data_IF_364667104483
#
_entry.id   IF_364667104483
#
_cell.length_a   1.000
_cell.length_b   1.000
_cell.length_c   1.000
_cell.angle_alpha   90.00
_cell.angle_beta   90.00
_cell.angle_gamma   90.00
#
_symmetry.space_group_name_H-M   'P 1'
#
loop_
_entity.id
_entity.type
_entity.pdbx_description
1 polymer ?
#
# COMPACT_ATOMS: atom_id res chain seq x y z
N UNK A 1 -31.84 24.76 -12.79
CA UNK A 1 -31.24 25.42 -13.97
C UNK A 1 -30.28 26.66 -13.71
N UNK A 2 -29.00 26.86 -14.11
CA UNK A 2 -28.16 27.84 -13.99
C UNK A 2 -28.67 28.92 -15.75
N UNK A 3 -27.50 29.59 -15.43
CA UNK A 3 -27.75 30.37 -16.65
C UNK A 3 -26.75 29.98 -17.98
N UNK A 4 -26.14 29.22 -17.15
CA UNK A 4 -25.10 28.66 -18.20
C UNK A 4 -25.79 26.95 -19.01
N UNK A 5 -26.51 26.44 -18.45
CA UNK A 5 -27.55 25.54 -19.01
C UNK A 5 -28.47 26.00 -19.73
N UNK A 6 -28.86 27.01 -19.31
CA UNK A 6 -29.85 27.88 -20.88
C UNK A 6 -28.67 27.95 -21.95
N UNK A 7 -27.51 28.49 -22.04
CA UNK A 7 -26.81 28.84 -23.20
C UNK A 7 -26.84 28.06 -23.88
N UNK A 8 -25.96 26.55 -23.19
CA UNK A 8 -25.53 25.43 -23.56
C UNK A 8 -26.59 24.58 -24.44
N UNK A 9 -28.00 24.87 -24.15
CA UNK A 9 -29.34 24.49 -24.79
C UNK A 9 -29.72 25.17 -26.07
N UNK A 10 -29.28 26.45 -25.91
CA UNK A 10 -29.45 27.14 -27.27
C UNK A 10 -28.73 26.74 -28.24
N UNK A 11 -26.92 26.52 -27.84
CA UNK A 11 -26.46 26.05 -29.07
C UNK A 11 -26.27 24.80 -29.25
N UNK A 12 -27.50 23.92 -28.65
CA UNK A 12 -27.63 22.47 -29.34
C UNK A 12 -26.87 21.50 -28.85
N UNK A 13 -26.19 21.64 -27.58
CA UNK A 13 -25.54 21.18 -26.82
C UNK A 13 -26.00 20.50 -25.64
N UNK A 14 -26.47 19.13 -26.04
CA UNK A 14 -26.79 18.57 -24.84
C UNK A 14 -25.93 17.82 -24.14
N UNK A 15 -26.88 18.30 -22.58
CA UNK A 15 -25.63 18.38 -21.30
C UNK A 15 -25.82 16.73 -20.79
N UNK A 16 -25.09 16.32 -20.98
CA UNK A 16 -24.69 14.91 -20.23
C UNK A 16 -24.49 14.97 -18.54
N UNK A 17 -25.13 14.07 -17.91
CA UNK A 17 -24.61 14.09 -16.51
C UNK A 17 -24.35 12.26 -16.11
N UNK A 18 -22.94 12.27 -15.55
CA UNK A 18 -22.73 11.23 -15.41
C UNK A 18 -23.33 10.74 -13.95
N UNK A 19 -24.18 9.81 -14.55
CA UNK A 19 -25.10 9.00 -13.18
C UNK A 19 -24.19 7.99 -12.46
N UNK A 20 -22.63 7.83 -12.37
CA UNK A 20 -22.32 6.56 -11.74
C UNK A 20 -20.67 7.56 -12.20
N UNK A 21 -20.11 8.63 -11.27
CA UNK A 21 -18.99 9.01 -11.37
C UNK A 21 -17.86 8.10 -10.96
N UNK A 22 -18.49 6.49 -10.25
CA UNK A 22 -17.65 5.49 -9.77
C UNK A 22 -17.87 4.35 -11.20
N UNK A 23 -18.23 4.35 -11.48
CA UNK A 23 -18.17 3.74 -13.11
C UNK A 23 -16.93 4.36 -14.14
N UNK A 24 -16.95 5.83 -14.26
CA UNK A 24 -15.53 6.17 -14.66
C UNK A 24 -14.21 5.82 -14.23
N UNK A 25 -14.36 5.79 -13.03
CA UNK A 25 -12.73 5.15 -12.68
C UNK A 25 -12.06 3.99 -12.97
N UNK A 26 -12.93 3.49 -13.97
CA UNK A 26 -12.71 1.35 -14.42
C UNK A 26 -12.15 0.80 -13.48
N UNK A 27 -12.11 -0.35 -13.97
CA UNK A 27 -11.75 -1.37 -13.41
C UNK A 27 -10.24 -1.26 -12.60
N UNK A 28 -10.12 0.15 -12.53
CA UNK A 28 -8.44 0.35 -11.58
C UNK A 28 -8.48 -0.81 -10.39
N UNK A 29 -8.26 -2.01 -10.41
CA UNK A 29 -7.62 -2.87 -9.81
C UNK A 29 -6.08 -2.34 -9.42
N UNK A 30 -5.73 -2.13 -7.98
CA UNK A 30 -4.56 -2.21 -8.09
C UNK A 30 -3.47 -3.87 -8.47
N UNK A 31 -2.65 -3.62 -9.69
CA UNK A 31 -2.15 -5.09 -9.84
C UNK A 31 -0.95 -4.92 -9.30
N UNK A 32 -0.55 -5.43 -8.78
CA UNK A 32 0.91 -5.95 -7.77
C UNK A 32 1.94 -6.74 -9.00
N UNK A 33 3.08 -6.21 -9.26
CA UNK A 33 3.45 -6.94 -9.79
C UNK A 33 3.94 -8.66 -9.23
N UNK A 34 4.37 -9.75 -9.94
CA UNK A 34 4.31 -10.94 -9.65
C UNK A 34 5.60 -11.07 -8.91
N UNK A 35 6.47 -10.21 -8.83
CA UNK A 35 7.91 -10.43 -8.64
C UNK A 35 8.24 -9.54 -6.88
N UNK A 36 6.83 -9.21 -6.46
CA UNK A 36 6.60 -8.20 -5.26
C UNK A 36 6.91 -9.67 -4.15
N UNK A 37 7.85 -9.27 -3.19
CA UNK A 37 7.90 -10.41 -2.05
C UNK A 37 7.54 -9.29 -0.64
N UNK A 38 7.36 -8.18 -0.67
CA UNK A 38 6.35 -7.69 0.57
C UNK A 38 5.43 -6.40 -0.37
N UNK A 39 4.80 -6.26 0.09
CA UNK A 39 3.49 -4.76 0.15
C UNK A 39 3.75 -3.65 1.24
N UNK A 40 4.14 -2.89 0.80
CA UNK A 40 4.43 -1.64 2.07
C UNK A 40 2.79 -1.04 2.11
N UNK A 41 2.62 -0.66 2.69
CA UNK A 41 1.01 -0.18 3.11
C UNK A 41 0.93 1.25 4.14
N UNK A 42 1.23 2.79 3.52
CA UNK A 42 1.51 3.93 4.55
C UNK A 42 0.32 4.73 3.67
N UNK A 43 0.37 5.87 4.55
CA UNK A 43 -0.41 6.97 4.67
C UNK A 43 -0.61 7.78 3.32
N UNK A 44 0.96 7.79 3.36
CA UNK A 44 1.57 8.69 2.22
C UNK A 44 2.90 8.07 1.59
N UNK A 45 3.04 8.48 0.50
CA UNK A 45 4.38 8.08 -0.55
C UNK A 45 5.37 7.79 0.45
N UNK A 46 6.37 7.20 0.60
CA UNK A 46 7.66 7.10 1.10
C UNK A 46 8.97 6.97 0.50
N UNK A 47 9.23 7.03 0.57
CA UNK A 47 11.00 7.12 -0.29
C UNK A 47 11.94 6.16 0.58
N UNK A 48 11.80 4.90 -0.34
CA UNK A 48 12.39 3.54 0.00
C UNK A 48 13.81 3.41 0.01
N UNK A 49 14.75 4.56 -0.44
CA UNK A 49 15.90 4.99 -0.26
C UNK A 49 16.70 5.20 1.45
N UNK A 50 15.62 5.38 2.43
CA UNK A 50 15.75 5.73 3.71
C UNK A 50 17.23 4.03 4.04
N UNK A 51 17.95 4.93 5.09
CA UNK A 51 19.03 3.90 5.53
C UNK A 51 18.76 2.58 6.07
N UNK A 52 17.34 2.67 7.10
CA UNK A 52 16.56 1.51 7.70
C UNK A 52 15.57 1.06 6.94
N UNK A 53 15.44 1.28 6.02
CA UNK A 53 14.81 0.24 5.18
C UNK A 53 15.63 -0.73 4.37
N UNK A 54 16.76 -0.57 3.80
CA UNK A 54 18.25 -1.04 3.67
C UNK A 54 18.60 -2.44 4.61
N UNK A 55 18.55 -1.62 6.15
CA UNK A 55 18.78 -2.82 7.33
C UNK A 55 17.53 -3.40 7.47
N UNK A 56 16.33 -3.39 7.48
CA UNK A 56 14.92 -3.91 7.23
C UNK A 56 15.19 -4.94 6.18
N UNK A 57 14.96 -4.71 5.09
CA UNK A 57 14.95 -5.77 3.81
C UNK A 57 15.83 -6.81 3.98
N UNK A 58 17.57 -6.16 4.02
CA UNK A 58 18.65 -7.00 4.59
C UNK A 58 17.89 -8.28 5.56
N UNK A 59 17.57 -7.93 6.47
CA UNK A 59 17.21 -8.93 7.46
C UNK A 59 16.35 -9.61 7.09
N UNK A 60 15.35 -9.07 6.18
CA UNK A 60 14.12 -9.98 5.54
C UNK A 60 14.27 -11.24 4.36
N UNK A 61 15.82 -10.29 4.23
CA UNK A 61 16.22 -11.37 2.85
C UNK A 61 15.70 -10.83 1.70
N UNK A 62 15.08 -9.87 1.81
CA UNK A 62 14.12 -9.10 0.08
C UNK A 62 15.15 -8.28 -0.45
N UNK A 63 14.94 -8.28 -1.40
CA UNK A 63 15.63 -7.10 -3.02
C UNK A 63 14.47 -6.00 -2.82
N UNK A 64 14.99 -4.86 -2.62
CA UNK A 64 14.27 -3.34 -2.83
C UNK A 64 13.27 -3.04 -3.82
N UNK A 65 14.05 -3.92 -5.11
CA UNK A 65 13.31 -3.91 -6.41
C UNK A 65 11.77 -5.23 -6.22
N UNK A 66 12.22 -5.54 -5.19
CA UNK A 66 10.84 -7.12 -5.02
C UNK A 66 10.12 -6.56 -3.60
N UNK A 67 10.16 -4.94 -3.23
CA UNK A 67 9.20 -4.54 -2.27
C UNK A 67 8.50 -3.38 -3.21
N UNK A 68 6.92 -3.53 -3.06
CA UNK A 68 6.48 -2.53 -3.52
C UNK A 68 5.22 -1.73 -2.57
N UNK A 69 4.86 -0.27 -2.46
CA UNK A 69 4.61 0.23 -1.74
C UNK A 69 2.88 0.68 -2.76
N UNK A 70 2.09 1.02 -1.26
CA UNK A 70 0.87 1.60 -1.80
C UNK A 70 0.38 2.20 -1.03
N UNK A 71 -0.46 3.49 -0.79
CA UNK A 71 -1.02 4.11 -0.04
C UNK A 71 -2.40 3.51 0.69
N UNK A 72 -2.86 3.81 1.49
CA UNK A 72 -4.49 3.29 2.08
C UNK A 72 -5.72 3.74 1.15
N UNK A 73 -5.76 4.94 0.44
CA UNK A 73 -6.32 4.90 -0.07
C UNK A 73 -6.35 3.67 -1.50
N UNK A 74 -5.38 3.12 -1.80
CA UNK A 74 -5.07 2.72 -3.09
C UNK A 74 -5.68 0.78 -2.07
N UNK A 75 -5.70 0.55 -1.00
CA UNK A 75 -5.88 -0.88 -0.29
C UNK A 75 -7.53 -1.32 -1.19
N UNK A 76 -8.13 -0.25 -1.07
CA UNK A 76 -9.42 -0.79 -1.61
C UNK A 76 -9.57 -1.26 -2.75
N UNK A 77 -8.16 -0.76 -3.56
CA UNK A 77 -8.82 -1.23 -4.85
C UNK A 77 -7.74 -2.68 -5.12
N UNK A 78 -7.15 -3.12 -4.21
CA UNK A 78 -6.50 -4.34 -4.17
C UNK A 78 -7.09 -5.51 -4.44
N UNK A 79 -6.46 -6.43 -5.19
CA UNK A 79 -6.89 -7.61 -5.86
C UNK A 79 -7.40 -8.64 -4.76
N UNK A 80 -8.13 -9.95 -4.77
CA UNK A 80 -8.53 -10.24 -3.75
C UNK A 80 -6.91 -11.06 -3.60
N UNK A 81 -6.48 -11.55 -4.55
CA UNK A 81 -5.49 -12.50 -4.65
C UNK A 81 -3.91 -12.31 -4.00
N UNK A 82 -3.74 -11.24 -3.44
CA UNK A 82 -2.54 -11.03 -3.39
C UNK A 82 -1.61 -12.31 -1.99
N UNK A 83 -0.77 -12.72 -2.34
CA UNK A 83 0.17 -14.06 -1.53
C UNK A 83 1.22 -13.28 -1.00
N UNK A 84 1.72 -12.35 -0.73
CA UNK A 84 2.94 -11.95 -0.27
C UNK A 84 2.67 -11.34 0.89
N UNK A 85 3.60 -11.13 2.01
CA UNK A 85 3.36 -10.16 3.07
C UNK A 85 3.04 -9.02 3.06
N UNK A 86 2.32 -8.29 4.11
CA UNK A 86 1.71 -7.00 4.03
C UNK A 86 2.34 -6.21 5.11
N UNK A 87 3.38 -5.07 4.82
CA UNK A 87 3.82 -4.45 6.54
C UNK A 87 3.20 -3.15 6.26
N UNK A 88 2.07 -2.69 7.15
CA UNK A 88 1.31 -1.93 7.40
C UNK A 88 2.09 -0.88 8.43
N UNK A 89 2.98 0.49 8.16
CA UNK A 89 4.01 1.06 8.43
C UNK A 89 3.06 2.36 8.51
N UNK A 90 2.68 2.46 9.84
CA UNK A 90 2.28 4.07 10.78
C UNK A 90 0.64 3.77 10.48
N UNK A 91 0.12 2.91 10.03
CA UNK A 91 -0.80 2.41 9.61
C UNK A 91 -2.19 1.48 10.87
N UNK A 92 -3.30 2.22 10.68
CA UNK A 92 -4.15 1.33 11.33
C UNK A 92 -5.32 0.70 10.75
N UNK A 93 -5.21 0.03 9.71
CA UNK A 93 -5.90 -0.54 8.99
C UNK A 93 -6.02 -2.24 9.00
N UNK A 94 -7.58 -2.44 9.28
CA UNK A 94 -7.55 -4.29 9.17
C UNK A 94 -7.63 -4.35 7.58
N UNK A 95 -6.24 -5.29 7.41
CA UNK A 95 -6.79 -5.73 5.63
C UNK A 95 -7.63 -7.05 5.77
N UNK A 96 -8.91 -7.23 4.68
CA UNK A 96 -9.95 -7.68 4.51
C UNK A 96 -8.89 -9.46 3.85
N UNK A 97 -7.58 -9.29 3.50
CA UNK A 97 -6.82 -10.03 2.39
C UNK A 97 -6.23 -11.05 3.21
N UNK A 98 -6.46 -12.23 2.98
CA UNK A 98 -5.99 -13.47 3.26
C UNK A 98 -4.23 -13.14 3.59
N UNK A 99 -4.01 -13.07 4.64
CA UNK A 99 -2.48 -13.18 4.69
C UNK A 99 -1.73 -12.60 5.73
N UNK A 100 -0.05 -12.37 5.63
CA UNK A 100 1.03 -12.01 6.67
C UNK A 100 0.51 -10.80 6.74
N UNK A 101 0.18 -10.02 7.92
CA UNK A 101 0.32 -8.55 8.11
C UNK A 101 1.19 -8.03 9.51
N UNK A 102 2.25 -7.34 9.38
CA UNK A 102 3.67 -6.76 9.78
C UNK A 102 2.55 -5.65 10.12
N UNK A 103 2.99 -5.14 11.46
CA UNK A 103 2.70 -3.99 11.93
C UNK A 103 3.77 -3.35 12.73
N UNK A 104 4.15 -1.55 12.72
CA UNK A 104 4.69 -0.58 13.24
C UNK A 104 4.11 0.50 13.03
N UNK A 105 4.85 1.78 13.99
CA UNK A 105 4.90 2.99 14.09
C UNK A 105 5.24 3.11 12.64
N UNK A 106 5.00 4.76 12.21
CA UNK A 106 5.24 5.29 11.47
C UNK A 106 7.28 5.02 11.04
N UNK A 107 7.57 5.76 9.91
CA UNK A 107 9.26 5.50 9.61
C UNK A 107 9.87 6.47 10.67
N UNK A 108 9.38 7.85 10.65
CA UNK A 108 10.25 8.52 12.01
C UNK A 108 10.32 7.86 12.97
N UNK A 109 8.92 7.22 13.81
CA UNK A 109 8.74 7.13 15.24
C UNK A 109 9.44 5.38 15.22
N UNK A 110 9.38 4.59 14.43
CA UNK A 110 10.29 3.67 14.02
C UNK A 110 12.00 4.01 13.89
N UNK A 111 11.95 4.63 13.41
CA UNK A 111 13.52 5.01 13.73
C UNK A 111 13.98 5.45 14.85
N UNK A 112 13.41 5.91 15.64
CA UNK A 112 13.88 6.44 17.19
C UNK A 112 13.73 5.63 17.92
N UNK A 113 12.72 5.04 17.74
CA UNK A 113 12.44 3.79 19.27
C UNK A 113 13.27 2.42 18.66
N UNK A 114 13.96 2.01 19.67
CA UNK A 114 14.25 0.82 19.85
C UNK A 114 13.50 -0.21 20.07
N UNK A 115 12.12 -0.13 20.94
CA UNK A 115 11.53 -0.95 21.26
C UNK A 115 10.14 -1.55 19.70
N UNK A 116 10.02 -0.13 19.34
CA UNK A 116 9.34 -0.53 18.00
C UNK A 116 9.97 -1.85 16.80
N UNK A 117 11.42 -1.46 16.89
CA UNK A 117 12.54 -2.01 15.98
C UNK A 117 12.52 -3.37 16.05
N UNK A 118 12.38 -3.73 17.63
CA UNK A 118 12.26 -5.16 18.41
C UNK A 118 11.02 -5.79 18.25
N UNK A 119 9.97 -5.06 18.31
CA UNK A 119 8.74 -5.45 17.78
C UNK A 119 8.23 -5.65 16.62
N UNK A 120 8.95 -5.01 15.68
CA UNK A 120 8.77 -5.44 14.23
C UNK A 120 9.72 -7.01 13.58
N UNK A 121 10.52 -6.51 14.46
CA UNK A 121 11.75 -7.53 14.48
C UNK A 121 11.09 -8.99 14.76
N UNK A 122 10.58 -9.11 15.97
CA UNK A 122 9.72 -10.43 16.77
C UNK A 122 8.74 -10.78 15.86
N UNK A 123 7.70 -9.62 15.03
CA UNK A 123 6.99 -10.23 14.18
C UNK A 123 7.20 -11.02 12.80
N UNK A 124 8.60 -10.32 12.00
CA UNK A 124 9.54 -10.71 11.29
C UNK A 124 9.84 -12.28 11.27
N UNK A 125 10.64 -12.73 12.91
CA UNK A 125 10.97 -13.91 13.28
C UNK A 125 9.93 -14.47 13.01
N UNK A 126 8.44 -14.33 13.71
CA UNK A 126 7.70 -14.91 13.61
C UNK A 126 6.93 -15.95 12.64
N UNK A 127 7.30 -15.15 11.47
CA UNK A 127 6.91 -15.63 10.04
C UNK A 127 7.62 -15.60 9.18
N UNK A 128 9.02 -16.29 10.04
CA UNK A 128 10.48 -16.37 9.12
C UNK A 128 10.43 -17.40 7.79
N UNK A 129 8.98 -18.41 7.84
CA UNK A 129 9.07 -19.25 6.74
C UNK A 129 8.68 -18.35 5.52
N UNK A 130 8.21 -17.38 5.49
CA UNK A 130 8.06 -16.21 4.64
C UNK A 130 8.51 -15.33 4.21
N UNK A 131 9.87 -15.62 4.95
CA UNK A 131 11.09 -14.68 4.85
C UNK A 131 12.61 -15.40 4.65
N UNK A 132 13.63 -15.16 3.72
CA UNK A 132 14.79 -15.63 3.54
C UNK A 132 15.67 -15.03 4.80
N UNK A 133 15.46 -15.37 6.25
CA UNK A 133 15.80 -14.72 7.27
C UNK A 133 17.88 -15.28 6.85
N UNK A 134 18.11 -14.19 6.64
CA UNK A 134 19.56 -14.71 7.00
C UNK A 134 20.21 -14.58 8.35
N UNK A 135 19.96 -15.95 8.86
CA UNK A 135 20.58 -16.88 10.00
C UNK A 135 22.09 -16.55 10.01
N UNK A 136 22.40 -15.60 10.03
CA UNK A 136 24.05 -15.19 9.83
C UNK A 136 25.14 -16.47 11.19
#
# INVERSE_FOLDING_TARGET
MTKRDRLLAQLGITQWVVRSPRALQGELSVLIPDSTRLLIITHDHIDLSHSLFADIFTAMGIDASSVYCITTKDVELLSESIHCPCWLLGVDITLSIQGISLRSPALNDLSLDGNAKRSLWQQIYHYEEYFSINSR
#
